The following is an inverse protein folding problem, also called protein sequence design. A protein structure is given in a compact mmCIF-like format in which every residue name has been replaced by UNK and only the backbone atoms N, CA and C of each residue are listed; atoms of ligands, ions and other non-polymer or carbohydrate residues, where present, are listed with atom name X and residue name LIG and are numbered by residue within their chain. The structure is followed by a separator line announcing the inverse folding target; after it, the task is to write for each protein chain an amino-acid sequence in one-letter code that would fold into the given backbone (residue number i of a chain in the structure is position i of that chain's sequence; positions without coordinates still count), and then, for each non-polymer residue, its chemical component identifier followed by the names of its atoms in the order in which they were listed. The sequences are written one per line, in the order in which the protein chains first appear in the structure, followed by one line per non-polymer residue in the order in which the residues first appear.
data_IF_630809631412
#
_entry.id   IF_630809631412
#
_cell.length_a   1.000
_cell.length_b   1.000
_cell.length_c   1.000
_cell.angle_alpha   90.00
_cell.angle_beta   90.00
_cell.angle_gamma   90.00
#
_symmetry.space_group_name_H-M   'P 1'
#
loop_
_entity.id
_entity.type
_entity.pdbx_description
1 polymer ?
#
# COMPACT_ATOMS: atom_id res chain seq x y z
N UNK A 1 -5.35 35.29 -8.79
CA UNK A 1 -4.52 34.20 -9.33
C UNK A 1 -5.24 33.29 -9.86
N UNK A 2 -5.41 33.28 -11.36
CA UNK A 2 -5.91 32.29 -11.69
C UNK A 2 -5.70 30.82 -11.65
N UNK A 3 -6.50 30.28 -11.02
CA UNK A 3 -6.43 28.45 -10.91
C UNK A 3 -6.13 27.74 -12.06
N UNK A 4 -4.89 27.21 -12.11
CA UNK A 4 -4.39 26.54 -13.62
C UNK A 4 -5.20 24.89 -13.11
N UNK A 5 -5.97 24.87 -13.96
CA UNK A 5 -6.68 23.69 -13.70
C UNK A 5 -5.92 22.61 -14.05
N UNK A 6 -6.13 21.50 -12.98
CA UNK A 6 -5.29 20.30 -13.20
C UNK A 6 -5.38 19.56 -14.34
N UNK A 7 -3.87 19.89 -15.37
CA UNK A 7 -3.76 18.87 -16.19
C UNK A 7 -3.32 17.38 -16.42
N UNK A 8 -2.40 17.22 -15.23
CA UNK A 8 -2.40 16.22 -14.86
C UNK A 8 -2.95 15.23 -13.96
N UNK A 9 -2.92 13.62 -13.89
CA UNK A 9 -3.40 13.08 -12.84
C UNK A 9 -2.48 11.67 -12.43
N UNK A 10 -3.06 11.61 -11.38
CA UNK A 10 -1.94 10.35 -10.97
C UNK A 10 -3.11 9.47 -9.77
N UNK A 11 -3.41 8.23 -10.02
CA UNK A 11 -3.58 7.43 -8.89
C UNK A 11 -3.20 6.88 -7.97
N UNK A 12 -2.78 6.78 -6.96
CA UNK A 12 -1.82 6.96 -5.84
C UNK A 12 -3.09 5.18 -5.13
N UNK A 13 -2.34 4.10 -4.75
CA UNK A 13 -2.76 3.44 -4.46
C UNK A 13 -1.83 2.57 -2.89
N UNK A 14 -2.03 3.01 -2.00
CA UNK A 14 -1.23 2.75 -1.23
C UNK A 14 -1.65 0.48 -0.62
N UNK A 15 -0.79 0.20 -0.12
CA UNK A 15 -1.35 -1.26 0.61
C UNK A 15 -1.87 -1.00 1.70
N UNK A 16 -3.00 -1.63 2.16
CA UNK A 16 -3.90 -1.49 3.11
C UNK A 16 -3.83 -0.68 4.47
N UNK A 17 -2.72 -0.60 5.08
CA UNK A 17 -2.02 -0.30 6.40
C UNK A 17 -1.57 1.19 6.54
N UNK A 18 -1.67 1.38 8.36
CA UNK A 18 -1.19 2.61 8.73
C UNK A 18 0.35 2.96 8.03
N UNK A 19 1.15 2.08 8.18
CA UNK A 19 2.56 2.02 7.66
C UNK A 19 2.68 2.63 6.27
N UNK A 20 1.90 2.40 5.41
CA UNK A 20 1.94 1.92 4.21
C UNK A 20 0.93 3.26 3.53
N UNK A 21 -0.14 3.78 4.10
CA UNK A 21 -0.95 4.77 3.63
C UNK A 21 -0.53 6.39 4.24
N UNK A 22 0.20 6.23 5.51
CA UNK A 22 0.88 7.47 6.14
C UNK A 22 1.86 8.11 5.37
N UNK A 23 2.84 7.01 4.95
CA UNK A 23 3.88 8.16 3.77
C UNK A 23 3.46 8.02 2.51
N UNK A 24 2.03 7.28 1.72
CA UNK A 24 1.62 7.79 0.75
C UNK A 24 0.62 9.07 0.54
N UNK A 25 -0.13 9.17 1.83
CA UNK A 25 -0.61 10.58 2.10
C UNK A 25 0.85 11.59 1.76
N UNK A 26 1.61 11.52 2.50
CA UNK A 26 2.93 12.25 2.24
C UNK A 26 3.73 12.72 1.13
N UNK A 27 3.67 11.62 -0.08
CA UNK A 27 4.40 11.24 -1.05
C UNK A 27 3.04 12.40 -1.67
N UNK A 28 1.83 12.14 -1.75
CA UNK A 28 1.01 12.94 -2.95
C UNK A 28 0.98 14.49 -1.76
N UNK A 29 0.90 14.58 -1.20
CA UNK A 29 1.24 16.36 -0.79
C UNK A 29 2.23 16.88 -1.15
N UNK A 30 3.57 16.39 -1.17
CA UNK A 30 4.54 16.81 -1.97
C UNK A 30 4.58 16.64 -3.35
N UNK A 31 4.32 15.62 -4.26
CA UNK A 31 4.06 15.89 -5.35
C UNK A 31 3.01 16.84 -6.00
N UNK A 32 1.77 17.59 -5.01
CA UNK A 32 0.83 18.41 -5.25
C UNK A 32 1.53 19.63 -5.11
N UNK A 33 2.38 19.96 -3.78
CA UNK A 33 3.11 21.17 -3.88
C UNK A 33 4.42 21.59 -4.79
N UNK A 34 4.72 20.42 -5.27
CA UNK A 34 5.60 20.81 -6.51
C UNK A 34 5.24 20.53 -7.82
N UNK A 35 4.13 20.18 -8.33
CA UNK A 35 3.60 20.12 -9.58
C UNK A 35 2.27 21.10 -9.29
N UNK A 36 1.99 22.47 -9.51
CA UNK A 36 0.40 23.21 -9.62
C UNK A 36 -0.48 22.24 -10.44
N UNK A 37 -0.60 21.95 -11.79
CA UNK A 37 -0.82 20.90 -12.87
C UNK A 37 -1.06 19.39 -12.18
N UNK A 38 -0.98 19.18 -11.27
CA UNK A 38 -0.56 17.78 -11.20
C UNK A 38 -2.11 17.97 -9.91
N UNK A 39 -3.45 17.12 -10.00
CA UNK A 39 -4.17 16.26 -8.91
C UNK A 39 -3.79 14.87 -9.04
N UNK A 40 -3.85 14.58 -7.43
CA UNK A 40 -3.84 12.70 -7.45
C UNK A 40 -5.01 12.46 -6.68
N UNK A 41 -5.54 11.36 -6.77
CA UNK A 41 -6.27 10.20 -6.24
C UNK A 41 -6.29 9.30 -5.40
N UNK A 42 -5.67 9.40 -4.11
CA UNK A 42 -5.29 8.16 -3.31
C UNK A 42 -6.58 7.33 -3.46
N UNK A 43 -6.16 6.36 -3.21
CA UNK A 43 -7.65 4.70 -3.20
C UNK A 43 -7.28 3.99 -2.39
N UNK A 44 -8.79 4.07 -1.55
CA UNK A 44 -8.63 3.43 0.13
C UNK A 44 -9.79 2.90 0.23
N UNK A 45 -9.69 1.69 0.72
CA UNK A 45 -10.86 0.98 1.19
C UNK A 45 -12.03 1.51 1.45
N UNK A 46 -13.28 1.54 1.74
CA UNK A 46 -14.16 2.35 2.69
C UNK A 46 -14.03 1.98 4.35
N UNK A 47 -13.85 1.48 4.46
CA UNK A 47 -13.11 1.17 6.44
C UNK A 47 -11.72 2.46 6.56
N UNK A 48 -11.00 2.60 5.52
CA UNK A 48 -9.67 3.37 5.34
C UNK A 48 -10.44 4.30 5.26
N UNK A 49 -11.52 4.51 4.44
CA UNK A 49 -11.84 6.13 4.40
C UNK A 49 -12.30 6.59 5.56
N UNK A 50 -13.42 5.83 6.48
CA UNK A 50 -13.89 5.91 7.80
C UNK A 50 -12.62 6.33 8.80
N UNK A 51 -11.90 5.34 8.78
CA UNK A 51 -10.94 5.75 9.67
C UNK A 51 -9.60 6.74 9.59
N UNK A 52 -9.88 7.76 7.99
CA UNK A 52 -9.34 8.34 7.93
C UNK A 52 -10.26 9.86 8.07
N UNK A 53 -11.16 9.52 8.03
CA UNK A 53 -12.17 10.99 7.80
C UNK A 53 -12.31 10.78 9.51
N UNK A 54 -12.18 10.00 10.46
CA UNK A 54 -12.53 10.29 11.99
C UNK A 54 -10.74 10.63 12.47
N UNK A 55 -9.79 10.17 12.04
CA UNK A 55 -8.96 10.98 12.07
C UNK A 55 -8.30 12.24 11.70
N UNK A 56 -9.72 13.23 10.68
CA UNK A 56 -8.97 14.46 10.13
C UNK A 56 -8.67 14.71 9.33
N UNK A 57 -8.12 13.67 8.60
CA UNK A 57 -7.55 13.57 7.76
C UNK A 57 -7.25 14.48 6.27
N UNK A 58 -8.49 13.93 5.75
CA UNK A 58 -9.42 15.02 4.65
C UNK A 58 -9.28 16.33 5.04
N UNK A 59 -9.42 16.94 5.91
CA UNK A 59 -8.84 18.30 6.70
C UNK A 59 -7.33 18.72 6.07
N UNK A 60 -6.77 18.10 6.45
CA UNK A 60 -5.46 18.36 6.21
C UNK A 60 -4.74 17.83 4.38
N UNK A 61 -5.48 17.62 3.45
CA UNK A 61 -5.01 17.20 2.16
C UNK A 61 -5.05 18.70 2.13
N UNK A 62 -4.22 18.87 0.68
CA UNK A 62 -4.65 19.98 -0.20
C UNK A 62 -5.79 20.35 -0.66
N UNK A 63 -6.34 21.39 -1.18
CA UNK A 63 -7.34 21.53 -1.85
C UNK A 63 -7.70 20.28 -2.69
N UNK A 64 -9.04 19.93 -2.68
CA UNK A 64 -10.25 18.82 -2.70
C UNK A 64 -9.60 18.61 -4.26
N UNK A 65 -9.60 19.28 -5.17
CA UNK A 65 -9.38 19.03 -6.74
C UNK A 65 -7.86 18.84 -6.89
N UNK A 66 -7.34 18.81 -6.22
CA UNK A 66 -5.54 18.43 -5.66
C UNK A 66 -5.50 17.21 -5.72
N UNK A 67 -5.75 16.83 -4.44
CA UNK A 67 -5.40 15.85 -3.74
C UNK A 67 -6.89 15.39 -3.22
N UNK A 68 -7.33 14.02 -3.62
CA UNK A 68 -8.61 13.20 -3.07
C UNK A 68 -8.42 12.23 -3.12
N UNK A 69 -9.67 11.48 -1.84
CA UNK A 69 -9.59 10.47 -1.82
C UNK A 69 -10.88 9.57 -2.58
N UNK A 70 -10.76 8.40 -3.20
CA UNK A 70 -11.92 7.82 -3.44
C UNK A 70 -11.41 6.03 -2.75
N UNK A 71 -12.79 5.45 -3.12
CA UNK A 71 -12.99 4.64 -2.23
C UNK A 71 -12.98 3.10 -3.11
N UNK A 72 -12.65 2.19 -2.74
CA UNK A 72 -13.17 0.60 -2.93
C UNK A 72 -13.79 0.26 -2.04
N UNK A 73 -15.11 -1.06 -2.23
CA UNK A 73 -15.35 -1.94 -1.12
C UNK A 73 -14.56 -2.51 -0.07
N UNK A 74 -15.12 -2.45 1.05
CA UNK A 74 -14.40 -3.59 2.25
C UNK A 74 -14.29 -4.99 1.49
N UNK A 75 -13.31 -5.62 0.49
CA UNK A 75 -12.98 -6.88 0.10
C UNK A 75 -11.66 -7.27 1.09
N UNK A 76 -11.44 -7.10 1.96
CA UNK A 76 -10.23 -7.34 2.31
C UNK A 76 -10.66 -7.42 4.40
N UNK A 77 -9.91 -8.16 5.47
CA UNK A 77 -10.23 -8.37 6.31
C UNK A 77 -9.87 -6.88 7.02
N UNK A 78 -10.96 -7.06 8.23
CA UNK A 78 -10.50 -5.25 8.67
C UNK A 78 -8.96 -4.67 9.34
N UNK A 79 -8.91 -3.71 8.84
CA UNK A 79 -7.79 -2.90 10.04
C UNK A 79 -7.56 -3.41 11.61
N UNK A 80 -8.87 -3.75 12.32
CA UNK A 80 -9.08 -3.64 13.38
C UNK A 80 -8.72 -5.81 13.18
N UNK A 81 -7.72 -6.16 14.09
CA UNK A 81 -7.49 -7.20 14.46
C UNK A 81 -6.57 -7.77 13.55
N UNK A 82 -6.57 -7.60 12.50
CA UNK A 82 -5.79 -8.29 11.14
C UNK A 82 -5.03 -9.07 11.49
N UNK A 83 -3.82 -8.57 12.56
CA UNK A 83 -2.38 -9.11 13.58
C UNK A 83 -2.94 -10.30 13.89
N UNK A 84 -4.47 -10.71 14.02
CA UNK A 84 -4.55 -12.10 14.55
C UNK A 84 -4.04 -13.48 13.23
N UNK A 85 -4.62 -12.45 12.47
CA UNK A 85 -4.18 -13.28 10.62
C UNK A 85 -3.67 -12.93 9.81
N UNK A 86 -2.04 -12.42 10.00
CA UNK A 86 -0.92 -11.39 9.31
C UNK A 86 -1.15 -12.09 7.91
N UNK A 87 -0.85 -13.76 8.15
CA UNK A 87 -0.98 -13.91 6.43
C UNK A 87 -1.94 -14.15 5.53
N UNK A 88 -3.32 -14.33 6.14
CA UNK A 88 -4.64 -14.16 5.37
C UNK A 88 -5.05 -12.94 4.79
N UNK A 89 -4.80 -12.16 6.28
CA UNK A 89 -4.63 -10.36 5.60
C UNK A 89 -3.96 -9.96 4.51
N UNK A 90 -2.67 -10.87 3.97
CA UNK A 90 -1.63 -10.65 3.06
C UNK A 90 -2.58 -11.63 1.52
N UNK A 91 -2.79 -12.59 1.99
CA UNK A 91 -3.57 -13.28 0.72
C UNK A 91 -4.44 -12.43 0.41
N UNK A 92 -5.62 -12.14 1.10
CA UNK A 92 -6.91 -11.27 0.71
C UNK A 92 -6.30 -9.65 0.32
N UNK A 93 -5.49 -9.35 -0.09
CA UNK A 93 -4.85 -7.66 -0.34
C UNK A 93 -4.74 -8.53 -2.14
N UNK A 94 -3.79 -9.48 -1.72
CA UNK A 94 -3.34 -9.89 -2.93
C UNK A 94 -4.47 -10.58 -3.98
N UNK A 95 -5.33 -11.22 -3.79
CA UNK A 95 -6.25 -11.99 -4.46
C UNK A 95 -7.73 -11.11 -4.75
N UNK A 96 -8.18 -10.14 -3.40
CA UNK A 96 -9.42 -9.62 -3.73
C UNK A 96 -9.48 -8.16 -4.10
N UNK A 97 -7.78 -7.18 -3.51
CA UNK A 97 -8.08 -5.91 -3.99
C UNK A 97 -8.13 -5.21 -5.21
N UNK A 98 -7.40 -6.02 -5.89
CA UNK A 98 -7.02 -5.56 -7.51
C UNK A 98 -8.13 -5.17 -8.33
N UNK A 99 -9.28 -6.15 -8.26
CA UNK A 99 -10.49 -6.10 -9.34
C UNK A 99 -10.85 -4.89 -8.62
N UNK A 100 -11.64 -4.60 -7.68
CA UNK A 100 -11.98 -2.97 -7.07
C UNK A 100 -11.21 -2.13 -7.46
N UNK A 101 -9.97 -2.16 -7.48
CA UNK A 101 -9.02 -0.69 -8.20
C UNK A 101 -9.20 -1.08 -9.46
N UNK A 102 -8.93 -2.32 -10.59
CA UNK A 102 -9.35 -1.95 -11.39
C UNK A 102 -10.29 -1.27 -12.00
N UNK A 103 -11.68 -1.97 -11.38
CA UNK A 103 -12.98 -1.28 -11.61
C UNK A 103 -12.96 0.52 -11.31
N UNK A 104 -12.26 0.88 -10.26
CA UNK A 104 -12.56 2.65 -10.38
C UNK A 104 -11.40 2.83 -11.22
N UNK A 105 -9.81 2.28 -12.01
CA UNK A 105 -9.39 3.16 -12.68
C UNK A 105 -10.32 3.11 -14.60
N UNK A 106 -11.24 2.07 -14.47
CA UNK A 106 -12.05 2.25 -15.82
C UNK A 106 -12.99 2.99 -15.57
N UNK A 107 -13.48 3.55 -14.35
CA UNK A 107 -15.08 4.42 -14.21
C UNK A 107 -13.67 5.72 -14.48
N UNK A 108 -12.72 6.17 -13.91
CA UNK A 108 -11.76 8.12 -13.49
C UNK A 108 -11.47 7.54 -15.35
N UNK A 109 -11.29 6.57 -16.03
CA UNK A 109 -10.52 6.94 -17.46
C UNK A 109 -12.00 7.32 -18.15
N UNK A 110 -13.11 7.39 -17.99
CA UNK A 110 -14.89 8.19 -18.32
C UNK A 110 -14.21 8.94 -18.13
N UNK A 111 -13.88 10.10 -17.25
CA UNK A 111 -14.05 11.22 -17.04
C UNK A 111 -12.40 12.01 -17.45
N UNK A 112 -11.29 10.88 -16.88
CA UNK A 112 -10.22 11.64 -17.43
C UNK A 112 -9.12 10.32 -16.89
N UNK A 113 -8.48 9.95 -18.07
CA UNK A 113 -7.18 9.00 -17.73
C UNK A 113 -6.52 9.12 -17.12
N UNK A 114 -5.89 8.26 -15.80
CA UNK A 114 -4.81 9.00 -15.22
C UNK A 114 -3.27 8.72 -15.91
N UNK A 115 -2.76 9.79 -15.94
CA UNK A 115 -1.10 9.90 -16.61
C UNK A 115 -0.42 8.40 -16.24
N UNK A 116 -0.53 8.19 -14.68
CA UNK A 116 0.69 7.46 -14.08
C UNK A 116 -0.53 6.62 -12.93
N UNK A 117 -0.30 5.68 -12.33
CA UNK A 117 -0.24 5.20 -10.74
C UNK A 117 0.51 4.82 -10.05
N UNK A 118 0.75 5.61 -8.87
CA UNK A 118 1.81 5.46 -8.02
C UNK A 118 1.39 4.40 -7.44
N UNK A 119 1.69 3.40 -7.51
CA UNK A 119 1.37 2.05 -6.83
C UNK A 119 2.44 1.46 -5.19
N UNK A 120 1.90 1.19 -4.21
CA UNK A 120 2.16 0.50 -3.10
C UNK A 120 3.25 -0.86 -3.70
N UNK A 121 5.02 -0.89 -3.22
CA UNK A 121 5.54 -2.38 -4.09
C UNK A 121 5.15 -3.28 -3.25
N UNK A 122 4.18 -3.45 -2.55
CA UNK A 122 3.27 -4.82 -2.02
C UNK A 122 2.02 -5.36 -2.83
N UNK A 123 1.40 -4.26 -3.41
CA UNK A 123 0.64 -4.78 -4.48
C UNK A 123 1.33 -5.10 -5.87
N UNK A 124 1.08 -6.28 -5.40
CA UNK A 124 1.71 -7.17 -6.98
C UNK A 124 1.28 -7.07 -8.09
N UNK A 125 -0.28 -6.95 -7.85
CA UNK A 125 -1.20 -6.68 -9.24
C UNK A 125 -0.94 -5.75 -9.78
N UNK A 126 -0.29 -4.59 -9.24
CA UNK A 126 -0.66 -2.94 -9.17
C UNK A 126 0.31 -2.58 -10.75
N UNK A 127 1.57 -3.46 -11.56
CA UNK A 127 1.79 -3.03 -12.45
C UNK A 127 1.35 -4.01 -13.83
N UNK A 128 0.45 -5.17 -13.35
CA UNK A 128 -0.57 -5.79 -14.32
C UNK A 128 -1.76 -5.22 -14.65
N UNK A 129 -2.30 -4.62 -13.81
CA UNK A 129 -3.44 -3.25 -13.72
C UNK A 129 -2.84 -1.96 -14.46
N UNK A 130 -1.77 -1.32 -14.46
CA UNK A 130 -1.66 -0.67 -15.28
C UNK A 130 -1.41 -1.30 -16.47
N UNK A 131 -0.53 -1.87 -16.97
CA UNK A 131 -0.34 -2.27 -18.32
C UNK A 131 -1.38 -3.21 -19.00
N UNK A 132 -2.47 -3.83 -18.72
CA UNK A 132 -3.78 -4.13 -18.82
C UNK A 132 -4.62 -2.46 -19.61
N UNK A 133 -4.44 -1.35 -19.04
CA UNK A 133 -4.59 0.01 -19.40
C UNK A 133 -3.94 0.88 -20.19
N UNK A 134 -2.74 0.49 -20.50
CA UNK A 134 -1.83 1.24 -21.08
C UNK A 134 -1.16 2.52 -20.12
N UNK A 135 -1.20 2.50 -18.64
CA UNK A 135 -0.80 3.59 -17.79
C UNK A 135 0.20 2.74 -17.42
N UNK A 136 1.69 4.08 -16.85
CA UNK A 136 2.71 3.41 -16.36
C UNK A 136 2.43 3.79 -14.97
N UNK A 137 3.09 2.67 -14.41
CA UNK A 137 3.28 2.42 -12.66
C UNK A 137 4.54 2.74 -12.36
N UNK A 138 4.37 3.87 -11.35
CA UNK A 138 5.91 3.61 -10.11
C UNK A 138 5.26 3.21 -8.66
N UNK A 139 5.98 2.68 -8.66
CA UNK A 139 6.31 1.51 -7.69
C UNK A 139 7.19 2.18 -6.15
N UNK A 140 5.89 2.60 -5.24
CA UNK A 140 6.24 3.20 -3.64
C UNK A 140 7.07 2.18 -2.74
N UNK A 141 8.17 2.31 -2.65
CA UNK A 141 8.09 1.43 -1.26
C UNK A 141 8.12 2.30 0.25
N UNK A 142 7.60 2.03 0.88
CA UNK A 142 7.33 2.57 1.83
C UNK A 142 8.00 2.59 3.32
N UNK A 143 8.78 1.38 3.28
CA UNK A 143 9.32 0.73 4.45
C UNK A 143 11.18 0.86 4.25
N UNK A 144 11.98 0.79 5.02
CA UNK A 144 13.21 0.52 5.13
C UNK A 144 14.12 0.35 4.13
N UNK A 145 15.01 0.92 3.46
CA UNK A 145 15.94 0.86 2.31
C UNK A 145 16.67 -0.17 2.41
N UNK A 146 17.08 -0.47 3.85
CA UNK A 146 17.91 -1.96 3.79
C UNK A 146 16.72 -3.12 3.67
N UNK A 147 15.55 -2.83 4.43
CA UNK A 147 14.54 -4.07 4.08
C UNK A 147 14.41 -4.53 2.62
N UNK A 148 14.19 -3.32 1.70
CA UNK A 148 14.38 -3.89 0.66
C UNK A 148 15.23 -4.19 -0.13
N UNK A 149 16.92 -3.93 0.41
CA UNK A 149 18.11 -4.90 0.60
C UNK A 149 17.39 -6.51 0.54
N UNK A 150 17.85 -6.09 1.40
CA UNK A 150 17.37 -8.00 2.10
C UNK A 150 16.37 -8.61 1.71
N UNK A 151 15.39 -8.05 0.92
CA UNK A 151 14.62 -8.62 0.28
C UNK A 151 15.14 -8.84 -1.19
N UNK A 152 15.77 -7.59 -1.57
CA UNK A 152 16.10 -8.14 -2.89
C UNK A 152 17.11 -9.18 -3.32
N UNK A 153 17.89 -10.08 -2.14
CA UNK A 153 18.68 -10.64 -1.88
C UNK A 153 18.41 -11.69 -1.28
N UNK A 154 17.18 -11.63 -1.08
CA UNK A 154 16.18 -13.05 -0.78
C UNK A 154 16.55 -14.50 -1.41
N UNK A 155 16.88 -14.24 -2.68
CA UNK A 155 18.01 -16.04 -3.23
C UNK A 155 19.39 -16.39 -3.15
N UNK A 156 19.69 -15.21 -1.84
CA UNK A 156 21.05 -15.87 -1.16
C UNK A 156 20.57 -15.72 -0.07
N UNK A 157 19.41 -15.67 0.70
CA UNK A 157 19.80 -16.38 2.19
C UNK A 157 19.42 -18.14 2.34
N UNK A 158 20.41 -18.63 3.33
CA UNK A 158 19.80 -19.99 3.82
C UNK A 158 19.25 -20.58 4.06
N UNK A 159 18.67 -21.86 3.15
CA UNK A 159 17.18 -22.53 3.31
C UNK A 159 17.23 -22.77 5.07
N UNK A 160 15.75 -22.64 5.56
CA UNK A 160 15.35 -22.17 6.69
C UNK A 160 15.46 -24.14 7.35
N UNK A 161 15.40 -24.98 6.36
CA UNK A 161 15.00 -26.81 6.61
C UNK A 161 17.10 -26.81 6.53
N UNK A 162 18.08 -26.66 7.37
CA UNK A 162 19.18 -27.35 8.01
C UNK A 162 19.18 -28.33 8.87
N UNK A 163 19.73 -29.44 8.67
CA UNK A 163 19.81 -30.15 10.13
C UNK A 163 19.73 -29.93 11.50
N UNK A 164 20.38 -28.55 11.58
CA UNK A 164 20.65 -27.94 13.02
C UNK A 164 19.77 -27.65 13.76
N UNK A 165 18.50 -27.32 13.23
CA UNK A 165 17.01 -27.03 14.15
C UNK A 165 16.74 -27.77 15.00
N UNK A 166 17.15 -29.39 15.59
CA UNK A 166 16.53 -30.74 16.46
C UNK A 166 17.74 -31.04 17.05
N UNK A 167 18.78 -30.32 17.44
CA UNK A 167 20.08 -31.51 18.18
C UNK A 167 19.66 -29.75 18.92
N UNK A 168 19.46 -28.84 19.18
CA UNK A 168 19.76 -28.13 20.14
C UNK A 168 19.12 -27.68 21.02
N UNK A 169 17.66 -28.42 21.52
CA UNK A 169 16.64 -28.44 22.46
C UNK A 169 16.71 -29.94 23.25
N UNK A 170 17.36 -30.51 23.15
CA UNK A 170 17.81 -32.21 23.72
C UNK A 170 18.62 -32.15 24.50
N UNK A 171 19.61 -31.09 24.78
CA UNK A 171 20.30 -31.22 25.77
C UNK A 171 20.38 -30.38 26.75
N UNK A 172 19.37 -30.06 27.86
CA UNK A 172 19.57 -29.86 28.98
C UNK A 172 19.99 -30.68 30.18
N UNK A 173 20.87 -31.03 30.92
CA UNK A 173 20.25 -31.85 31.84
C UNK A 173 19.86 -31.33 32.88
N UNK A 174 18.86 -32.36 33.78
CA UNK A 174 17.68 -31.77 34.89
C UNK A 174 19.39 -31.68 36.09
N UNK A 175 19.24 -30.29 36.66
CA UNK A 175 20.03 -30.20 38.15
C UNK A 175 18.40 -29.52 38.83
N UNK A 176 18.26 -30.30 39.92
CA UNK A 176 17.24 -29.63 41.13
C UNK A 176 18.12 -28.90 42.10
N UNK A 177 17.89 -27.78 42.47
CA UNK A 177 18.28 -27.26 43.58
C UNK A 177 17.45 -26.27 43.68
N UNK A 178 16.50 -26.36 45.03
CA UNK A 178 16.28 -25.26 46.05
C UNK A 178 16.95 -24.18 45.96
N UNK A 179 16.91 -22.46 45.74
CA UNK A 179 16.42 -21.47 46.97
C UNK A 179 15.25 -20.29 46.57
#
# INVERSE_FOLDING_TARGET
MATVAASRHVVAVPYPGRGHINPMLVVCRQLAAADTALAVTVVVTEEWHELLAAAGVPATLPDPERVRLATIPNVIPSERGRGADHAGFIEAVAAKMGEPVERLLDRLALERRPDAILADTYLTWGVAAGAARGIPVCSLWTTPATFFLALYHMDRWPPVDGPEGEEGLAASPSSSSCC
#
